data_IF_370640905827
#
_entry.id   IF_370640905827
#
_cell.length_a   1.000
_cell.length_b   1.000
_cell.length_c   1.000
_cell.angle_alpha   90.00
_cell.angle_beta   90.00
_cell.angle_gamma   90.00
#
_symmetry.space_group_name_H-M   'P 1'
#
loop_
_entity.id
_entity.type
_entity.pdbx_description
1 polymer ?
#
# COMPACT_ATOMS: atom_id res chain seq x y z
N UNK A 1 16.04 21.55 -28.84
CA UNK A 1 15.07 20.53 -28.17
C UNK A 1 14.92 19.08 -28.59
N UNK A 2 16.67 18.67 -28.53
CA UNK A 2 16.78 17.77 -29.88
C UNK A 2 17.11 15.85 -28.97
N UNK A 3 16.11 15.06 -29.71
CA UNK A 3 16.55 13.59 -29.75
C UNK A 3 17.04 12.69 -28.39
N UNK A 4 17.08 13.40 -27.07
CA UNK A 4 17.86 12.77 -26.06
C UNK A 4 16.54 12.92 -25.29
N UNK A 5 15.20 12.88 -25.57
CA UNK A 5 14.08 12.28 -24.45
C UNK A 5 13.91 10.64 -24.54
N UNK A 6 13.55 10.46 -25.76
CA UNK A 6 12.68 9.09 -26.15
C UNK A 6 13.66 7.64 -24.96
N UNK A 7 15.79 8.30 -25.59
CA UNK A 7 16.40 7.05 -24.94
C UNK A 7 16.10 7.01 -23.13
N UNK A 8 16.21 7.92 -22.70
CA UNK A 8 16.47 8.23 -21.48
C UNK A 8 15.11 8.01 -20.98
N UNK A 9 13.69 8.21 -21.60
CA UNK A 9 12.52 7.54 -20.90
C UNK A 9 12.87 5.43 -21.08
N UNK A 10 13.06 5.31 -22.12
CA UNK A 10 13.01 3.61 -22.02
C UNK A 10 14.34 3.40 -20.98
N UNK A 11 15.31 3.81 -20.89
CA UNK A 11 16.15 3.65 -19.47
C UNK A 11 15.55 4.09 -18.36
N UNK A 12 14.97 4.68 -18.23
CA UNK A 12 13.79 5.00 -16.89
C UNK A 12 12.59 3.62 -17.01
N UNK A 13 12.10 3.08 -17.83
CA UNK A 13 11.45 2.07 -17.89
C UNK A 13 11.66 0.86 -17.54
N UNK A 14 12.86 0.99 -18.32
CA UNK A 14 13.42 -0.60 -18.11
C UNK A 14 14.19 -0.23 -16.78
N UNK A 15 14.87 0.53 -16.17
CA UNK A 15 15.01 0.56 -14.45
C UNK A 15 13.74 0.41 -13.29
N UNK A 16 12.87 1.08 -14.06
CA UNK A 16 11.18 1.07 -13.44
C UNK A 16 11.31 -0.22 -13.17
N UNK A 17 10.73 -1.08 -14.18
CA UNK A 17 10.56 -2.59 -14.58
C UNK A 17 11.34 -3.35 -13.63
N UNK A 18 12.88 -2.89 -13.74
CA UNK A 18 13.67 -4.06 -12.69
C UNK A 18 13.68 -4.17 -11.25
N UNK A 19 13.56 -2.43 -10.90
CA UNK A 19 12.78 -2.29 -9.32
C UNK A 19 12.11 -2.61 -8.80
N UNK A 20 10.93 -3.04 -10.03
CA UNK A 20 9.55 -3.67 -9.45
C UNK A 20 9.95 -5.19 -9.16
N UNK A 21 10.57 -5.80 -10.53
CA UNK A 21 10.79 -6.88 -10.52
C UNK A 21 11.37 -7.37 -8.97
N UNK A 22 12.63 -6.85 -8.68
CA UNK A 22 13.47 -6.84 -7.72
C UNK A 22 12.74 -6.89 -6.24
N UNK A 23 11.43 -5.75 -6.39
CA UNK A 23 10.94 -5.53 -5.28
C UNK A 23 9.91 -6.77 -4.76
N UNK A 24 9.03 -7.19 -5.77
CA UNK A 24 8.58 -8.91 -5.95
C UNK A 24 9.77 -9.68 -5.41
N UNK A 25 10.83 -10.09 -5.86
CA UNK A 25 11.15 -10.92 -5.74
C UNK A 25 11.93 -11.06 -4.05
N UNK A 26 12.32 -9.95 -3.66
CA UNK A 26 12.85 -9.23 -2.13
C UNK A 26 11.49 -9.71 -1.46
N UNK A 27 10.08 -9.51 -1.59
CA UNK A 27 8.84 -10.23 -0.80
C UNK A 27 8.78 -11.65 -0.83
N UNK A 28 8.58 -12.15 -2.15
CA UNK A 28 8.98 -13.64 -2.20
C UNK A 28 9.91 -14.03 -1.15
N UNK A 29 11.10 -13.40 -1.27
CA UNK A 29 12.39 -14.34 -0.48
C UNK A 29 11.84 -14.25 1.00
N UNK A 30 11.56 -13.43 1.57
CA UNK A 30 10.86 -12.84 2.89
C UNK A 30 10.41 -13.88 3.37
N UNK A 31 8.65 -14.29 2.15
CA UNK A 31 8.08 -15.55 2.54
C UNK A 31 8.34 -17.01 2.56
N UNK A 32 9.49 -17.10 1.64
CA UNK A 32 10.54 -18.20 1.25
C UNK A 32 10.70 -18.70 2.68
N UNK A 33 12.16 -17.89 3.54
CA UNK A 33 12.53 -17.74 4.43
C UNK A 33 11.91 -17.68 5.51
N UNK A 34 11.13 -17.41 5.66
CA UNK A 34 9.86 -18.29 6.83
C UNK A 34 9.80 -16.94 7.50
N UNK A 35 10.61 -15.68 7.49
CA UNK A 35 11.34 -14.62 8.52
C UNK A 35 9.66 -13.30 8.31
N UNK A 36 8.81 -13.94 8.03
CA UNK A 36 7.32 -13.15 8.22
C UNK A 36 6.64 -13.25 9.55
N UNK A 37 6.20 -12.36 9.94
CA UNK A 37 5.35 -12.11 11.24
C UNK A 37 4.01 -11.57 11.48
N UNK A 38 3.15 -12.37 10.35
CA UNK A 38 2.13 -12.12 10.07
C UNK A 38 1.21 -11.29 11.59
N UNK A 39 0.54 -10.40 11.28
CA UNK A 39 -0.57 -9.80 12.39
C UNK A 39 -1.44 -9.11 11.89
N UNK A 40 -2.84 -9.18 12.66
CA UNK A 40 -3.93 -7.60 12.09
C UNK A 40 -3.96 -7.29 12.85
N UNK A 41 -3.57 -6.13 12.49
CA UNK A 41 -3.22 -4.55 13.52
C UNK A 41 -5.07 -3.70 12.62
N UNK A 42 -5.51 -3.12 13.93
CA UNK A 42 -6.60 -2.59 13.65
C UNK A 42 -6.38 -0.99 13.53
N UNK A 43 -6.89 -0.49 12.74
CA UNK A 43 -6.42 0.75 12.18
C UNK A 43 -7.74 1.84 12.25
N UNK A 44 -7.82 3.03 13.57
CA UNK A 44 -8.59 4.04 13.15
C UNK A 44 -8.65 5.01 12.17
N UNK A 45 -9.05 4.96 11.56
CA UNK A 45 -9.52 6.29 10.26
C UNK A 45 -11.03 7.04 10.86
N UNK A 46 -10.60 8.68 10.25
CA UNK A 46 -10.92 9.89 10.70
C UNK A 46 -12.31 10.09 9.56
N UNK A 47 -11.96 8.99 8.68
CA UNK A 47 -12.96 9.01 7.43
C UNK A 47 -14.41 8.76 7.23
N UNK A 48 -15.54 9.13 7.04
CA UNK A 48 -17.04 9.09 7.58
C UNK A 48 -17.71 8.67 6.90
N UNK A 49 -17.47 8.84 5.55
CA UNK A 49 -17.87 7.97 4.39
C UNK A 49 -17.67 7.12 3.99
N UNK A 50 -18.80 5.95 3.45
CA UNK A 50 -18.64 4.88 2.86
C UNK A 50 -17.53 4.74 1.82
N UNK A 51 -17.67 5.70 0.56
CA UNK A 51 -16.70 5.26 -0.29
C UNK A 51 -15.23 5.90 0.21
N UNK A 52 -15.18 6.60 1.20
CA UNK A 52 -13.96 6.77 1.65
C UNK A 52 -13.19 5.49 2.03
N UNK A 53 -13.88 5.35 2.89
CA UNK A 53 -13.37 3.78 3.88
C UNK A 53 -12.91 2.65 2.50
N UNK A 54 -13.82 2.24 1.83
CA UNK A 54 -13.33 1.50 0.46
C UNK A 54 -12.78 1.84 -0.02
N UNK A 55 -12.01 2.97 -0.72
CA UNK A 55 -11.15 3.73 -1.41
C UNK A 55 -9.95 3.48 -0.45
N UNK A 56 -9.74 3.79 1.12
CA UNK A 56 -8.67 3.74 1.80
C UNK A 56 -8.38 2.46 1.93
N UNK A 57 -9.55 1.20 2.22
CA UNK A 57 -9.27 0.02 2.12
C UNK A 57 -8.16 -0.53 1.03
N UNK A 58 -8.86 -0.25 -0.03
CA UNK A 58 -7.91 -0.88 -1.62
C UNK A 58 -6.38 -0.24 -1.23
N UNK A 59 -6.49 1.27 -1.18
CA UNK A 59 -5.31 1.47 -1.17
C UNK A 59 -3.91 1.54 -0.34
N UNK A 60 -4.70 0.67 0.83
CA UNK A 60 -3.67 -0.96 2.13
C UNK A 60 -3.41 -1.45 1.39
N UNK A 61 -4.67 -2.43 0.62
CA UNK A 61 -4.10 -3.57 0.24
C UNK A 61 -3.04 -3.40 -0.81
N UNK A 62 -3.20 -2.34 -1.37
CA UNK A 62 -2.19 -2.20 -2.96
C UNK A 62 -0.55 -1.71 -2.14
N UNK A 63 -0.39 -1.70 -0.82
CA UNK A 63 1.04 -1.16 -0.47
C UNK A 63 1.10 -2.75 -0.12
N UNK A 64 2.73 -2.14 -0.34
CA UNK A 64 3.28 -4.29 -0.27
C UNK A 64 3.68 -4.60 1.10
N UNK A 65 3.10 -5.67 1.24
CA UNK A 65 3.05 -6.53 2.35
C UNK A 65 1.92 -6.36 3.48
N UNK A 66 0.36 -5.82 2.92
CA UNK A 66 -0.22 -5.60 3.69
C UNK A 66 -1.84 -5.98 2.74
N UNK A 67 -2.78 -6.24 3.15
CA UNK A 67 -4.21 -6.40 2.89
C UNK A 67 -5.22 -6.11 4.04
N UNK A 68 -6.58 -5.44 3.56
CA UNK A 68 -7.28 -4.95 4.41
C UNK A 68 -8.27 -6.42 4.12
N UNK A 69 -8.76 -6.99 5.82
CA UNK A 69 -9.12 -8.26 5.56
C UNK A 69 -10.55 -7.79 6.11
N UNK A 70 -10.99 -6.93 6.63
CA UNK A 70 -12.47 -5.87 7.32
C UNK A 70 -12.64 -4.52 7.31
N UNK A 71 -13.96 -4.09 7.39
CA UNK A 71 -13.95 -2.56 7.59
C UNK A 71 -15.07 -2.28 8.67
N UNK A 72 -15.29 -1.63 9.80
CA UNK A 72 -16.06 -1.70 10.33
C UNK A 72 -16.50 0.02 10.12
N UNK A 73 -17.64 0.40 9.21
CA UNK A 73 -18.05 1.67 8.88
C UNK A 73 -18.83 2.38 10.53
N UNK A 74 -19.30 1.90 11.15
CA UNK A 74 -19.43 2.37 12.32
C UNK A 74 -18.47 2.86 13.20
N UNK A 75 -17.94 2.29 13.22
CA UNK A 75 -16.93 2.30 14.51
C UNK A 75 -15.46 3.23 13.87
N UNK A 76 -15.78 3.55 12.65
CA UNK A 76 -14.72 4.24 11.76
C UNK A 76 -13.12 3.14 11.65
N UNK A 77 -13.16 1.89 11.84
CA UNK A 77 -12.05 1.10 11.77
C UNK A 77 -11.78 0.07 10.94
N UNK A 78 -10.82 -0.06 10.52
CA UNK A 78 -10.40 -1.19 9.08
C UNK A 78 -9.68 -2.12 9.91
N UNK A 79 -9.36 -2.88 9.71
CA UNK A 79 -8.51 -4.58 10.01
C UNK A 79 -7.70 -5.19 9.20
N UNK A 80 -6.50 -4.88 9.17
CA UNK A 80 -5.62 -4.73 8.16
C UNK A 80 -4.36 -6.15 8.76
N UNK A 81 -4.15 -6.94 7.34
CA UNK A 81 -2.90 -8.03 8.06
C UNK A 81 -1.63 -7.38 7.67
N UNK A 82 -0.70 -7.58 8.22
CA UNK A 82 0.48 -6.85 7.94
C UNK A 82 1.51 -8.11 8.00
N UNK A 83 2.48 -8.05 6.53
CA UNK A 83 3.15 -9.66 6.69
C UNK A 83 4.21 -9.77 7.44
N UNK A 84 4.82 -8.28 8.49
CA UNK A 84 5.98 -8.11 9.22
C UNK A 84 5.09 -7.04 10.21
N UNK A 85 5.97 -6.92 11.23
CA UNK A 85 5.38 -5.98 12.14
C UNK A 85 6.02 -4.75 11.55
N UNK A 86 4.56 -3.36 11.59
CA UNK A 86 5.48 -2.19 10.84
C UNK A 86 4.19 -0.77 11.46
N UNK A 87 4.75 0.20 12.06
CA UNK A 87 3.98 1.55 12.58
C UNK A 87 2.68 1.99 11.34
N UNK A 88 1.88 1.57 12.67
CA UNK A 88 0.57 2.07 12.23
C UNK A 88 0.36 3.04 11.01
N UNK A 89 0.74 4.30 11.54
CA UNK A 89 0.82 5.42 10.48
C UNK A 89 1.71 4.86 9.21
N UNK A 90 2.31 3.77 9.06
CA UNK A 90 2.67 3.38 7.36
C UNK A 90 2.05 2.81 6.73
N UNK A 91 0.64 2.08 7.71
CA UNK A 91 -0.30 1.76 7.12
C UNK A 91 -1.37 2.30 6.37
N UNK A 92 -1.50 3.29 7.14
CA UNK A 92 -2.64 4.29 6.22
C UNK A 92 -2.14 5.60 5.35
N UNK A 93 -0.69 5.67 3.83
CA UNK A 93 -0.19 6.50 4.44
C UNK A 93 -1.22 7.96 3.34
N UNK A 94 -2.17 6.85 2.86
CA UNK A 94 -3.02 7.61 1.54
C UNK A 94 -4.81 8.94 2.75
N UNK A 95 -4.59 8.40 3.70
CA UNK A 95 -6.07 8.68 4.22
C UNK A 95 -6.04 10.37 4.17
N UNK A 96 -5.14 11.08 3.98
CA UNK A 96 -4.86 12.87 4.18
C UNK A 96 -5.85 13.44 2.85
N UNK A 97 -5.50 12.65 1.81
CA UNK A 97 -5.62 12.87 0.26
C UNK A 97 -7.10 12.29 -0.20
N UNK A 98 -7.26 11.12 0.26
CA UNK A 98 -8.77 10.63 0.25
C UNK A 98 -9.82 11.50 1.03
N UNK A 99 -9.44 12.15 2.39
CA UNK A 99 -10.32 13.02 3.21
C UNK A 99 -10.24 14.18 2.42
N UNK A 100 -9.29 15.23 1.62
CA UNK A 100 -9.56 16.06 0.81
C UNK A 100 -10.31 15.68 -0.57
N UNK A 101 -10.37 14.92 -0.99
CA UNK A 101 -11.23 14.27 -2.49
C UNK A 101 -13.15 13.76 -2.12
N UNK A 102 -13.24 13.38 -1.17
CA UNK A 102 -14.08 12.30 -1.21
C UNK A 102 -14.97 12.64 0.58
N UNK A 103 -14.25 13.58 1.23
CA UNK A 103 -15.29 14.31 2.69
C UNK A 103 -15.13 15.83 2.52
#
# INVERSE_FOLDING_TARGET
MGLLSPIYLVLYLLNLVYNIIKSSFETALLCVLGRIDPQVVEVDTVLKKNISHYVLANSITLTPGTLTVDIDHEKQKLYVAVLTPRDVKSIIPFEGYIRGVFE
#
